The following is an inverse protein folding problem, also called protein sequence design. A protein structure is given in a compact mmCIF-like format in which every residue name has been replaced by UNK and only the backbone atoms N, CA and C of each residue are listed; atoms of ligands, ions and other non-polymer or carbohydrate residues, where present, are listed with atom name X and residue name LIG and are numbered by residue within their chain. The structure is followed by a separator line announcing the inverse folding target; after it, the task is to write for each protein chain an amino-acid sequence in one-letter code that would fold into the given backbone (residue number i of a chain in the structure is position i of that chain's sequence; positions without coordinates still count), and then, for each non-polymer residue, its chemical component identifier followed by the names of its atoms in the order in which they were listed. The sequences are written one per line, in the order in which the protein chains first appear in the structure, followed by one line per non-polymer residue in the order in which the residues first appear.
data_IF_857580916146
#
_entry.id   IF_857580916146
#
_cell.length_a   1.000
_cell.length_b   1.000
_cell.length_c   1.000
_cell.angle_alpha   90.00
_cell.angle_beta   90.00
_cell.angle_gamma   90.00
#
_symmetry.space_group_name_H-M   'P 1'
#
loop_
_entity.id
_entity.type
_entity.pdbx_description
1 polymer ?
#
# COMPACT_ATOMS: atom_id res chain seq x y z
N UNK A 1 -0.80 -0.05 2.96
CA UNK A 1 0.13 -0.78 2.59
C UNK A 1 -0.27 -1.86 1.42
N UNK A 2 0.64 -2.12 0.50
CA UNK A 2 0.35 -2.94 -0.86
C UNK A 2 1.72 -4.36 -0.01
N UNK A 3 0.73 -5.53 -1.23
CA UNK A 3 1.67 -6.91 -0.30
C UNK A 3 3.12 -6.70 -1.42
N UNK A 4 3.94 -7.77 -0.74
CA UNK A 4 5.41 -7.88 -1.89
C UNK A 4 4.81 -8.55 -3.53
N UNK A 5 5.45 -7.97 -4.74
CA UNK A 5 4.91 -8.90 -5.46
C UNK A 5 5.64 -10.44 -5.19
N UNK A 6 4.86 -11.66 -5.91
CA UNK A 6 4.98 -13.23 -6.23
C UNK A 6 4.53 -13.50 -4.93
N UNK A 7 3.99 -12.65 -3.74
CA UNK A 7 3.34 -12.93 -2.59
C UNK A 7 2.17 -14.33 -3.20
N UNK A 8 1.99 -15.59 -2.54
CA UNK A 8 0.81 -16.24 -2.74
C UNK A 8 -0.31 -16.40 -2.19
N UNK A 9 -1.83 -15.85 -2.69
CA UNK A 9 -2.99 -15.76 -2.47
C UNK A 9 -3.60 -16.35 -3.11
N UNK A 10 -4.98 -16.46 -1.90
CA UNK A 10 -5.21 -16.19 -0.77
C UNK A 10 -3.87 -16.89 0.68
N UNK A 11 -3.84 -16.45 1.53
CA UNK A 11 -3.07 -16.81 2.71
C UNK A 11 -3.84 -16.34 3.63
N UNK A 12 -4.58 -16.92 4.65
CA UNK A 12 -5.28 -16.82 5.81
C UNK A 12 -4.57 -17.11 7.09
N UNK A 13 -3.49 -17.58 6.89
CA UNK A 13 -2.32 -17.64 8.03
C UNK A 13 -1.12 -16.42 8.29
N UNK A 14 -0.20 -16.60 9.06
CA UNK A 14 0.45 -16.11 9.57
C UNK A 14 1.95 -15.45 8.28
N UNK A 15 1.53 -14.26 7.67
CA UNK A 15 2.54 -13.66 6.38
C UNK A 15 3.37 -13.24 7.24
N UNK A 16 4.69 -13.67 6.31
CA UNK A 16 6.14 -12.95 6.49
C UNK A 16 5.70 -11.44 7.06
N UNK A 17 7.09 -10.65 7.65
CA UNK A 17 6.73 -9.48 8.22
C UNK A 17 7.19 -8.78 7.23
N UNK A 18 7.95 -8.77 6.45
CA UNK A 18 8.52 -7.87 5.05
C UNK A 18 7.43 -8.51 3.89
N UNK A 19 6.01 -8.86 4.00
CA UNK A 19 4.94 -9.07 3.35
C UNK A 19 4.96 -8.03 2.95
N UNK A 20 4.38 -7.20 3.62
CA UNK A 20 3.98 -5.59 3.42
C UNK A 20 4.98 -3.95 2.84
N UNK A 21 4.67 -3.91 1.96
CA UNK A 21 5.56 -2.67 1.03
C UNK A 21 4.66 -1.20 1.00
N UNK A 22 5.86 -0.41 0.77
CA UNK A 22 5.26 1.51 0.89
C UNK A 22 4.29 0.68 -0.40
N UNK A 23 3.32 2.10 -0.72
CA UNK A 23 3.02 1.93 -1.88
C UNK A 23 3.69 2.14 -3.25
N UNK A 24 3.29 1.67 -4.58
CA UNK A 24 4.17 1.58 -5.51
C UNK A 24 5.14 0.57 -5.54
N UNK A 25 5.55 0.10 -4.32
CA UNK A 25 6.44 -0.94 -4.53
C UNK A 25 5.97 -2.55 -4.38
N UNK A 26 5.09 -2.27 -3.83
CA UNK A 26 3.80 -3.98 -3.79
C UNK A 26 3.51 -4.48 -5.31
N UNK A 27 2.43 -5.00 -5.04
CA UNK A 27 1.78 -5.80 -6.39
C UNK A 27 0.34 -5.38 -6.40
N UNK A 28 0.21 -4.40 -5.91
CA UNK A 28 -1.43 -3.47 -6.07
C UNK A 28 -1.82 -2.40 -7.31
N UNK A 29 -1.59 -2.53 -7.90
CA UNK A 29 -2.30 -1.28 -9.34
C UNK A 29 -3.28 -0.05 -8.90
N UNK A 30 -2.18 0.83 -7.71
CA UNK A 30 -2.97 1.30 -6.94
C UNK A 30 -3.72 2.75 -7.78
N UNK A 31 -3.00 3.38 -9.22
CA UNK A 31 -3.60 4.16 -9.67
C UNK A 31 -5.14 4.33 -10.02
N UNK A 32 -5.54 2.75 -10.70
CA UNK A 32 -6.90 2.70 -10.89
C UNK A 32 -7.54 2.90 -9.59
N UNK A 33 -7.44 2.31 -8.86
CA UNK A 33 -8.17 2.24 -7.68
C UNK A 33 -8.32 3.46 -6.99
N UNK A 34 -7.76 4.26 -7.03
CA UNK A 34 -7.19 6.08 -6.21
C UNK A 34 -8.19 6.96 -7.77
N UNK A 35 -8.39 6.46 -8.62
CA UNK A 35 -9.31 7.19 -9.76
C UNK A 35 -10.43 6.86 -9.68
N UNK A 36 -10.85 5.94 -9.36
CA UNK A 36 -12.09 5.16 -9.27
C UNK A 36 -12.63 5.30 -7.77
N UNK A 37 -11.90 5.76 -6.43
CA UNK A 37 -12.11 6.12 -5.07
C UNK A 37 -12.45 7.59 -5.56
N UNK A 38 -11.58 8.64 -6.50
CA UNK A 38 -12.13 9.95 -6.82
C UNK A 38 -13.12 9.92 -7.38
N UNK A 39 -13.87 9.06 -8.27
CA UNK A 39 -14.88 9.15 -9.06
C UNK A 39 -16.01 9.02 -8.51
N UNK A 40 -15.81 8.18 -7.46
CA UNK A 40 -17.06 8.12 -6.21
C UNK A 40 -17.41 8.87 -5.61
N UNK A 41 -16.43 9.56 -5.04
CA UNK A 41 -15.92 10.86 -4.12
C UNK A 41 -15.73 10.39 -2.62
N UNK A 42 -14.92 9.32 -2.66
CA UNK A 42 -14.20 8.92 -1.95
C UNK A 42 -13.64 10.01 -0.56
N UNK A 43 -14.37 10.23 0.35
CA UNK A 43 -12.93 11.38 1.38
C UNK A 43 -11.67 11.34 2.18
N UNK A 44 -12.28 9.81 2.42
CA UNK A 44 -10.64 9.54 3.13
C UNK A 44 -10.56 7.81 2.64
N UNK A 45 -8.88 8.19 2.50
CA UNK A 45 -8.06 6.75 2.54
C UNK A 45 -6.76 6.61 2.77
N UNK A 46 -6.49 5.82 4.24
CA UNK A 46 -6.01 5.58 4.89
C UNK A 46 -4.53 4.61 4.74
N UNK A 47 -3.91 5.36 5.20
CA UNK A 47 -2.16 4.64 4.35
C UNK A 47 -1.26 3.96 6.11
N UNK A 48 -1.72 2.64 6.41
CA UNK A 48 -0.91 2.16 7.27
C UNK A 48 0.49 1.55 6.93
N UNK A 49 1.07 1.46 8.43
CA UNK A 49 2.24 0.77 8.35
C UNK A 49 2.61 -0.15 9.08
N UNK A 50 2.28 -1.29 7.97
CA UNK A 50 2.36 -3.04 9.02
C UNK A 50 4.05 -3.04 8.94
N UNK A 51 3.99 -3.93 10.23
CA UNK A 51 5.74 -4.52 10.31
C UNK A 51 6.55 -3.18 9.80
N UNK A 52 6.60 -2.03 9.54
CA UNK A 52 7.51 -1.39 9.14
C UNK A 52 8.83 -1.10 10.56
N UNK A 53 9.70 -1.51 10.34
CA UNK A 53 11.18 -0.83 11.20
C UNK A 53 10.72 0.34 11.07
N UNK A 54 10.98 1.38 10.14
CA UNK A 54 10.81 3.09 9.98
C UNK A 54 9.58 3.50 9.85
N UNK A 55 8.66 3.44 10.61
CA UNK A 55 7.73 3.58 10.23
C UNK A 55 7.14 5.27 9.78
N UNK A 56 8.28 6.30 9.85
CA UNK A 56 8.56 7.52 9.48
C UNK A 56 8.57 7.54 8.10
N UNK A 57 9.80 6.84 7.83
CA UNK A 57 10.30 6.56 6.27
C UNK A 57 9.22 6.61 5.57
N UNK A 58 8.93 4.92 5.64
CA UNK A 58 7.94 4.26 5.25
C UNK A 58 6.18 5.02 4.79
N UNK A 59 5.85 5.69 5.70
CA UNK A 59 4.85 6.54 5.10
C UNK A 59 5.32 7.82 4.34
N UNK A 60 6.37 8.58 4.39
CA UNK A 60 6.82 9.32 3.85
C UNK A 60 7.15 8.92 2.31
N UNK A 61 7.78 7.40 2.06
CA UNK A 61 8.07 7.29 0.90
C UNK A 61 6.42 6.69 -0.05
N UNK A 62 5.45 6.39 1.10
CA UNK A 62 3.66 6.13 0.61
C UNK A 62 3.48 6.96 0.18
N UNK A 63 3.49 8.44 1.07
CA UNK A 63 2.97 9.64 0.23
C UNK A 63 3.44 10.35 -1.30
N UNK A 64 4.92 10.19 -1.23
CA UNK A 64 5.36 10.78 -2.43
C UNK A 64 5.18 10.33 -3.81
N UNK A 65 4.84 8.76 -3.77
CA UNK A 65 4.07 8.09 -4.58
C UNK A 65 2.72 8.38 -5.44
N UNK A 66 2.38 8.97 -3.95
CA UNK A 66 0.39 9.52 -4.00
C UNK A 66 0.32 10.71 -4.85
N UNK A 67 1.83 11.88 -4.49
CA UNK A 67 1.96 12.85 -4.97
C UNK A 67 2.34 12.77 -6.28
N UNK A 68 2.80 11.95 -7.38
CA UNK A 68 3.13 11.46 -8.34
C UNK A 68 1.73 10.68 -9.35
N UNK A 69 0.64 10.68 -8.32
CA UNK A 69 -0.13 10.05 -9.08
C UNK A 69 -1.32 11.14 -9.50
#
# INVERSE_FOLDING_TARGET
KDLKKGSKTPNFGRVPEDAFKELGEGSIDMEPIITAAGEVRVSHCHVEQDHSPDPLKSIVQSMNYLEEL
#
